data_IF_559063526173
#
_entry.id   IF_559063526173
#
_cell.length_a   1.000
_cell.length_b   1.000
_cell.length_c   1.000
_cell.angle_alpha   90.00
_cell.angle_beta   90.00
_cell.angle_gamma   90.00
#
_symmetry.space_group_name_H-M   'P 1'
#
loop_
_entity.id
_entity.type
_entity.pdbx_description
1 polymer ?
#
# COMPACT_ATOMS: atom_id res chain seq x y z
N UNK A 1 7.54 17.84 -10.25
CA UNK A 1 6.46 17.06 -9.52
C UNK A 1 6.66 15.57 -9.56
N UNK A 2 6.92 14.60 -8.93
CA UNK A 2 6.49 13.40 -8.56
C UNK A 2 6.38 13.14 -8.00
N UNK A 3 6.09 11.11 -8.09
CA UNK A 3 6.20 10.99 -6.92
C UNK A 3 6.42 10.49 -5.69
N UNK A 4 7.30 10.93 -5.92
CA UNK A 4 8.89 10.70 -4.56
C UNK A 4 8.06 12.20 -3.47
N UNK A 5 7.55 13.01 -3.92
CA UNK A 5 6.99 14.27 -3.18
C UNK A 5 5.29 13.45 -2.49
N UNK A 6 5.03 12.11 -2.82
CA UNK A 6 3.70 11.69 -2.02
C UNK A 6 4.06 11.45 -0.65
N UNK A 7 3.35 12.18 0.33
CA UNK A 7 3.36 11.88 1.79
C UNK A 7 4.07 10.86 2.15
N UNK A 8 4.61 10.25 2.99
CA UNK A 8 5.09 8.75 3.64
C UNK A 8 5.59 8.06 2.01
N UNK A 9 6.39 8.48 1.38
CA UNK A 9 6.99 8.00 -0.13
C UNK A 9 7.72 6.89 0.58
N UNK A 10 8.00 5.54 -0.18
CA UNK A 10 8.90 4.77 0.80
C UNK A 10 8.94 3.51 -0.62
N UNK A 11 10.22 4.01 -1.50
CA UNK A 11 10.40 3.09 -2.29
C UNK A 11 10.46 1.36 -2.33
N UNK A 12 10.05 0.24 -2.97
CA UNK A 12 10.26 -0.82 -1.93
C UNK A 12 11.58 -1.29 -3.70
N UNK A 13 11.48 -0.79 -4.73
CA UNK A 13 12.47 -1.49 -6.08
C UNK A 13 11.86 0.03 -7.31
N UNK A 14 12.51 -0.60 -8.36
CA UNK A 14 11.95 0.13 -9.40
C UNK A 14 10.35 0.02 -10.11
N UNK A 15 9.38 -1.05 -9.45
CA UNK A 15 8.58 -1.41 -10.08
C UNK A 15 7.31 -1.23 -8.82
N UNK A 16 7.96 -1.24 -7.41
CA UNK A 16 7.47 -1.24 -6.54
C UNK A 16 7.58 0.10 -5.91
N UNK A 17 6.24 1.17 -5.29
CA UNK A 17 6.49 2.36 -4.58
C UNK A 17 5.26 2.21 -3.92
N UNK A 18 5.29 2.81 -2.65
CA UNK A 18 4.48 2.61 -1.15
C UNK A 18 4.64 4.24 -0.99
N UNK A 19 2.92 4.97 -0.29
CA UNK A 19 3.12 6.05 0.17
C UNK A 19 1.75 6.24 1.21
N UNK A 20 1.61 7.57 1.43
CA UNK A 20 0.50 7.57 1.90
C UNK A 20 -0.43 8.09 1.11
N UNK A 21 -1.78 8.91 1.01
CA UNK A 21 -2.76 9.28 -0.12
C UNK A 21 -1.92 10.08 -0.72
N UNK A 22 -1.84 9.85 -2.42
CA UNK A 22 -1.58 10.80 -3.23
C UNK A 22 -2.47 11.80 -3.69
N UNK A 23 -1.86 13.00 -4.34
CA UNK A 23 -2.73 14.22 -4.84
C UNK A 23 -3.58 13.57 -6.39
N UNK A 24 -4.26 14.40 -6.86
CA UNK A 24 -4.85 13.86 -7.94
C UNK A 24 -3.96 14.44 -9.13
N UNK A 25 -2.69 15.26 -8.67
CA UNK A 25 -1.33 15.73 -9.30
C UNK A 25 -0.68 14.45 -9.60
N UNK A 26 -0.01 14.09 -8.37
CA UNK A 26 0.64 12.60 -7.68
C UNK A 26 0.01 11.37 -8.88
N UNK A 27 -0.99 11.68 -8.70
CA UNK A 27 -1.34 9.97 -9.51
C UNK A 27 -1.20 10.43 -11.09
N UNK A 28 -1.63 11.78 -11.46
CA UNK A 28 -0.93 11.92 -13.23
C UNK A 28 0.48 12.12 -13.13
N UNK A 29 1.22 12.28 -11.88
CA UNK A 29 2.47 11.86 -11.82
C UNK A 29 3.07 10.67 -12.35
N UNK A 30 2.21 9.74 -11.62
CA UNK A 30 2.67 8.31 -11.66
C UNK A 30 2.24 7.44 -13.03
N UNK A 31 0.99 8.20 -13.77
CA UNK A 31 0.98 8.05 -15.00
C UNK A 31 1.81 8.25 -16.07
N UNK A 32 2.30 9.65 -15.52
CA UNK A 32 3.77 10.24 -16.54
C UNK A 32 5.28 9.39 -16.37
N UNK A 33 5.26 8.76 -15.52
CA UNK A 33 6.47 8.19 -14.86
C UNK A 33 6.48 6.31 -15.33
N UNK A 34 5.38 6.27 -15.87
CA UNK A 34 5.21 4.61 -16.18
C UNK A 34 4.62 3.63 -15.06
N UNK A 35 3.73 3.89 -14.13
CA UNK A 35 3.24 3.22 -13.57
C UNK A 35 1.69 2.91 -14.26
N UNK A 36 1.17 1.21 -13.89
CA UNK A 36 0.68 0.87 -14.75
C UNK A 36 -0.70 0.68 -14.03
N UNK A 37 -0.53 1.00 -12.71
CA UNK A 37 -1.69 0.14 -11.59
C UNK A 37 -1.54 0.92 -10.16
N UNK A 38 -2.75 1.27 -9.54
CA UNK A 38 -2.73 1.82 -8.10
C UNK A 38 -3.48 0.94 -7.27
N UNK A 39 -2.97 0.42 -6.22
CA UNK A 39 -3.79 -0.28 -4.70
C UNK A 39 -3.59 0.53 -3.65
N UNK A 40 -5.21 1.16 -3.44
CA UNK A 40 -5.57 1.93 -2.27
C UNK A 40 -5.97 1.18 -1.24
N UNK A 41 -5.12 1.04 -0.01
CA UNK A 41 -5.95 -0.07 1.13
C UNK A 41 -6.91 1.11 2.08
N UNK A 42 -6.68 2.67 1.89
CA UNK A 42 -7.84 3.23 2.61
C UNK A 42 -9.11 3.43 2.28
N UNK A 43 -10.12 3.34 3.55
CA UNK A 43 -11.67 3.20 2.76
C UNK A 43 -11.69 4.68 2.57
N UNK A 44 -13.21 5.01 1.90
CA UNK A 44 -13.31 6.01 1.10
C UNK A 44 -13.94 6.67 2.28
N UNK A 45 -13.52 7.38 3.05
CA UNK A 45 -13.97 7.92 3.67
C UNK A 45 -13.24 9.91 3.93
N UNK A 46 -13.82 10.67 4.35
CA UNK A 46 -12.98 11.53 4.63
C UNK A 46 -12.42 11.16 6.19
N UNK A 47 -11.16 12.23 5.95
CA UNK A 47 -10.70 13.27 5.74
C UNK A 47 -9.35 13.21 4.40
N UNK A 48 -8.94 11.75 4.46
CA UNK A 48 -8.18 11.35 3.77
C UNK A 48 -8.20 10.80 2.49
N UNK A 49 -9.13 10.61 2.11
CA UNK A 49 -9.73 9.60 0.74
C UNK A 49 -9.71 10.63 -0.41
N UNK A 50 -9.66 10.52 -1.63
CA UNK A 50 -9.43 11.46 -2.69
C UNK A 50 -10.76 11.38 -3.58
N UNK A 51 -11.55 11.77 -3.67
CA UNK A 51 -12.91 11.79 -4.60
C UNK A 51 -13.02 11.19 -5.93
N UNK A 52 -13.28 10.77 -6.36
CA UNK A 52 -13.04 10.21 -7.78
C UNK A 52 -11.80 9.74 -8.15
N UNK A 53 -10.98 8.91 -7.09
CA UNK A 53 -9.86 8.61 -7.27
C UNK A 53 -9.43 7.36 -8.42
N UNK A 54 -10.65 6.53 -8.44
CA UNK A 54 -10.61 5.11 -9.12
C UNK A 54 -11.38 5.63 -10.29
N UNK A 55 -11.65 6.94 -10.37
CA UNK A 55 -12.28 7.21 -12.27
C UNK A 55 -11.14 8.13 -12.46
N UNK A 56 -10.23 8.70 -11.59
CA UNK A 56 -9.17 9.29 -12.28
C UNK A 56 -8.10 8.48 -12.40
N UNK A 57 -7.80 7.86 -11.94
CA UNK A 57 -6.80 6.55 -11.92
C UNK A 57 -6.97 5.76 -13.44
N UNK A 58 -8.33 5.35 -13.70
CA UNK A 58 -8.45 4.57 -14.92
C UNK A 58 -8.50 5.78 -15.96
N UNK A 59 -8.65 6.68 -16.04
CA UNK A 59 -8.95 7.82 -16.90
C UNK A 59 -7.39 8.53 -17.66
N UNK A 60 -6.36 7.65 -16.54
CA UNK A 60 -4.64 7.79 -16.68
C UNK A 60 -4.62 6.73 -17.54
N UNK A 61 -5.03 5.66 -17.51
CA UNK A 61 -4.85 4.73 -17.81
C UNK A 61 -4.42 3.34 -17.09
N UNK A 62 -4.31 3.30 -15.92
CA UNK A 62 -4.26 2.64 -14.50
C UNK A 62 -5.20 1.63 -14.38
N UNK A 63 -4.29 0.51 -13.94
CA UNK A 63 -5.42 -0.55 -13.41
C UNK A 63 -5.77 0.38 -11.95
N UNK A 64 -6.83 0.37 -11.56
CA UNK A 64 -7.16 0.40 -9.87
C UNK A 64 -7.87 -0.94 -9.05
N UNK A 65 -7.08 -0.95 -7.86
CA UNK A 65 -7.52 -2.23 -7.01
C UNK A 65 -8.20 -0.96 -5.76
N UNK A 66 -9.49 -1.38 -5.36
CA UNK A 66 -9.51 -0.74 -3.91
C UNK A 66 -9.49 -2.16 -2.58
N UNK A 67 -9.24 -1.70 -1.92
CA UNK A 67 -9.43 -2.75 -0.72
C UNK A 67 -9.01 -2.00 0.24
N UNK A 68 -10.71 -1.82 1.00
CA UNK A 68 -10.83 -0.56 1.77
C UNK A 68 -10.53 -1.37 3.76
N UNK A 69 -9.42 -1.35 4.20
CA UNK A 69 -8.86 -1.87 5.20
C UNK A 69 -9.46 -1.10 6.16
N UNK A 70 -9.95 -1.39 7.28
CA UNK A 70 -10.49 -0.67 8.07
C UNK A 70 -9.49 -0.86 9.80
N UNK A 71 -8.78 0.28 9.89
CA UNK A 71 -7.80 0.68 10.98
C UNK A 71 -7.95 0.02 12.06
N UNK A 72 -8.98 -0.03 12.72
CA UNK A 72 -9.74 -0.85 14.20
C UNK A 72 -10.19 -1.78 13.80
N UNK A 73 -9.76 -2.54 12.64
CA UNK A 73 -10.45 -4.02 12.27
C UNK A 73 -9.64 -4.89 10.93
N UNK A 74 -8.43 -4.90 11.04
CA UNK A 74 -7.98 -5.66 9.52
C UNK A 74 -8.41 -6.87 9.55
N UNK A 75 -8.17 -7.49 8.31
CA UNK A 75 -8.82 -9.26 8.41
C UNK A 75 -7.77 -10.10 7.45
N UNK A 76 -8.12 -11.42 7.73
CA UNK A 76 -7.74 -11.68 6.80
C UNK A 76 -8.11 -12.12 5.38
N UNK A 77 -8.99 -11.90 5.67
CA UNK A 77 -10.05 -11.40 4.02
C UNK A 77 -9.32 -10.14 3.34
N UNK A 78 -8.95 -8.79 4.05
CA UNK A 78 -7.95 -7.67 3.13
C UNK A 78 -6.48 -8.24 3.19
N UNK A 79 -6.49 -9.02 3.42
CA UNK A 79 -4.84 -9.52 3.43
C UNK A 79 -4.84 -10.64 2.69
N UNK A 80 -5.67 -11.57 2.27
CA UNK A 80 -6.01 -12.36 1.05
C UNK A 80 -6.08 -11.17 -0.10
N UNK A 81 -6.78 -10.25 -0.75
CA UNK A 81 -7.19 -9.73 -1.05
C UNK A 81 -5.95 -8.37 -1.76
N UNK A 82 -5.38 -8.52 -0.79
CA UNK A 82 -4.16 -8.20 -1.22
C UNK A 82 -3.24 -8.89 -1.71
N UNK A 83 -2.83 -10.22 -1.62
CA UNK A 83 -2.17 -10.86 -2.10
C UNK A 83 -2.43 -11.88 -3.39
N UNK A 84 -3.93 -11.54 -3.41
CA UNK A 84 -4.48 -11.92 -4.79
C UNK A 84 -3.54 -11.16 -6.00
N UNK A 85 -4.08 -9.24 -5.87
CA UNK A 85 -3.48 -8.45 -5.87
C UNK A 85 -2.19 -8.20 -6.83
N UNK A 86 -1.43 -8.57 -5.49
CA UNK A 86 0.26 -8.27 -6.07
C UNK A 86 0.48 -9.68 -7.27
N UNK A 87 -0.52 -10.85 -7.31
CA UNK A 87 -0.13 -11.42 -7.84
C UNK A 87 -0.70 -11.47 -9.41
N UNK A 88 -1.80 -10.97 -9.25
CA UNK A 88 -2.13 -10.60 -10.70
C UNK A 88 -1.49 -9.64 -11.16
N UNK A 89 -1.07 -8.33 -10.31
CA UNK A 89 -0.23 -7.32 -11.03
C UNK A 89 1.21 -7.78 -11.24
N UNK A 90 2.17 -8.88 -11.16
CA UNK A 90 3.10 -9.36 -10.59
C UNK A 90 3.84 -8.73 -12.01
N UNK A 91 4.96 -8.13 -12.13
CA UNK A 91 5.45 -7.29 -13.21
C UNK A 91 5.04 -6.28 -13.96
N UNK A 92 3.85 -5.66 -13.56
CA UNK A 92 3.27 -4.39 -13.60
C UNK A 92 4.21 -3.32 -12.12
N UNK A 93 4.32 -2.02 -12.67
CA UNK A 93 4.82 -0.82 -12.01
C UNK A 93 3.61 -0.59 -11.38
N UNK A 94 3.86 -0.46 -9.90
CA UNK A 94 2.83 -0.21 -8.63
C UNK A 94 2.88 0.20 -8.01
N UNK A 95 1.41 1.43 -7.67
CA UNK A 95 1.82 2.36 -6.52
C UNK A 95 0.89 1.98 -5.64
N UNK A 96 1.73 1.71 -4.05
CA UNK A 96 0.25 0.98 -3.21
C UNK A 96 0.77 1.87 -2.44
N UNK A 97 -1.16 2.51 -1.62
CA UNK A 97 -1.19 3.74 -0.75
C UNK A 97 -2.31 3.50 0.25
N UNK A 98 -2.30 4.19 1.04
CA UNK A 98 -3.08 4.15 2.11
C UNK A 98 -3.35 5.60 2.42
N UNK A 99 -3.69 6.29 3.76
CA UNK A 99 -3.60 7.30 3.96
C UNK A 99 -1.85 7.59 4.50
N UNK A 100 -1.43 7.53 5.33
CA UNK A 100 -0.16 7.69 6.07
C UNK A 100 1.11 6.36 5.58
N UNK A 101 0.55 5.80 5.00
CA UNK A 101 1.59 4.18 4.22
C UNK A 101 1.41 3.32 5.60
N UNK A 102 0.72 3.50 6.62
CA UNK A 102 0.88 2.57 7.69
C UNK A 102 0.11 1.05 7.23
N UNK A 103 -0.64 1.41 6.61
CA UNK A 103 -1.51 -0.12 6.66
C UNK A 103 -0.61 -1.14 5.18
N UNK A 104 -0.45 -0.29 4.62
CA UNK A 104 0.85 -0.71 3.25
C UNK A 104 1.95 -1.28 3.82
N UNK A 105 2.84 -0.92 4.81
CA UNK A 105 4.26 -1.41 5.31
C UNK A 105 3.79 -2.58 5.45
N UNK A 106 3.05 -2.36 7.08
CA UNK A 106 2.47 -4.28 7.53
C UNK A 106 2.00 -5.12 6.41
N UNK A 107 1.14 -4.31 5.52
CA UNK A 107 0.66 -5.75 4.57
C UNK A 107 1.72 -6.08 3.38
N UNK A 108 2.60 -4.89 3.07
CA UNK A 108 4.09 -5.99 1.98
C UNK A 108 4.59 -6.33 2.80
N UNK A 109 5.26 -5.90 4.01
CA UNK A 109 5.84 -6.88 4.95
C UNK A 109 5.60 -8.53 5.13
N UNK A 110 4.01 -8.40 5.63
CA UNK A 110 3.98 -9.96 5.53
C UNK A 110 3.86 -10.40 4.31
N UNK A 111 3.76 -9.99 3.06
CA UNK A 111 3.49 -10.09 1.85
C UNK A 111 4.97 -11.36 1.90
N UNK A 112 5.84 -9.91 2.01
CA UNK A 112 7.26 -10.45 1.18
C UNK A 112 8.21 -11.28 2.49
N UNK A 113 7.50 -11.81 3.67
CA UNK A 113 7.93 -12.26 4.79
C UNK A 113 7.68 -13.58 4.13
N UNK A 114 5.94 -14.04 3.45
CA UNK A 114 5.44 -14.81 2.97
C UNK A 114 5.65 -15.96 1.30
N UNK A 115 6.07 -14.29 0.64
CA UNK A 115 5.95 -14.83 -1.01
C UNK A 115 7.69 -14.47 -1.50
N UNK A 116 8.31 -13.80 -0.62
CA UNK A 116 9.74 -13.51 -0.89
C UNK A 116 10.39 -13.97 0.02
N UNK A 117 10.52 -14.30 1.09
CA UNK A 117 10.89 -15.07 1.79
C UNK A 117 12.22 -14.16 2.50
N UNK A 118 11.12 -12.62 3.21
CA UNK A 118 12.22 -11.95 3.67
C UNK A 118 12.00 -12.66 5.71
N UNK A 119 13.27 -12.41 5.81
CA UNK A 119 12.71 -12.85 7.54
C UNK A 119 12.20 -11.53 8.45
N UNK A 120 11.49 -12.24 9.20
CA UNK A 120 11.30 -11.06 10.19
C UNK A 120 11.57 -9.68 10.76
N UNK A 121 12.98 -9.68 10.77
CA UNK A 121 13.80 -8.68 11.21
C UNK A 121 13.63 -7.64 9.47
N UNK A 122 13.85 -7.99 8.56
CA UNK A 122 13.58 -7.36 6.88
C UNK A 122 12.58 -6.08 7.05
N UNK A 123 11.05 -7.45 7.33
CA UNK A 123 9.59 -6.63 7.09
C UNK A 123 10.04 -5.78 8.54
N UNK A 124 9.73 -5.83 9.48
CA UNK A 124 9.86 -4.77 10.70
C UNK A 124 10.83 -3.89 10.51
N UNK A 125 12.29 -3.98 10.06
CA UNK A 125 12.74 -2.91 9.77
C UNK A 125 12.16 -2.24 8.44
N UNK A 126 12.03 -2.27 7.31
CA UNK A 126 10.83 -1.58 6.15
C UNK A 126 9.76 -0.88 6.98
N UNK A 127 8.50 -1.25 7.87
CA UNK A 127 7.92 -1.39 8.48
C UNK A 127 8.29 0.43 9.08
N UNK A 128 9.23 -0.01 10.14
CA UNK A 128 10.15 1.23 11.17
C UNK A 128 10.32 2.33 10.41
N UNK A 129 10.60 2.16 8.99
CA UNK A 129 10.79 3.55 8.62
C UNK A 129 9.47 4.26 8.34
N UNK A 130 8.30 3.85 8.69
CA UNK A 130 7.22 5.14 8.80
C UNK A 130 6.70 4.73 9.76
N UNK A 131 6.62 3.75 10.82
CA UNK A 131 5.43 3.56 11.78
C UNK A 131 6.26 2.48 12.89
N UNK A 132 6.05 2.41 14.53
CA UNK A 132 6.23 1.86 14.70
C UNK A 132 4.65 0.85 15.20
N UNK A 133 5.34 -0.49 15.41
CA UNK A 133 3.88 -1.47 15.52
C UNK A 133 3.44 -1.09 16.76
N UNK A 134 4.44 -1.18 17.75
CA UNK A 134 3.79 -1.55 19.71
C UNK A 134 2.91 -0.34 20.14
N UNK A 135 3.07 0.93 19.36
CA UNK A 135 1.42 1.93 19.37
C UNK A 135 0.37 1.52 19.05
N UNK A 136 0.56 0.22 18.69
CA UNK A 136 -1.08 0.08 17.75
C UNK A 136 -1.57 -1.53 17.92
N UNK A 137 -1.84 -1.69 18.93
CA UNK A 137 -1.97 -3.34 19.26
C UNK A 137 -2.81 -3.95 17.95
N UNK A 138 -3.55 -3.39 17.64
CA UNK A 138 -4.69 -4.14 17.23
C UNK A 138 -3.59 -4.92 15.82
N UNK A 139 -2.78 -3.69 15.63
CA UNK A 139 -1.95 -3.99 14.42
C UNK A 139 -0.85 -5.15 14.61
N UNK A 140 -0.72 -4.80 16.10
CA UNK A 140 0.85 -5.22 16.35
C UNK A 140 0.50 -6.98 16.47
N UNK A 141 -0.93 -7.08 16.81
CA UNK A 141 -1.48 -8.63 17.01
C UNK A 141 -2.00 -9.26 16.06
N UNK A 142 -2.22 -8.27 14.42
CA UNK A 142 -2.70 -8.87 13.30
C UNK A 142 -1.01 -9.02 12.69
N UNK A 143 -0.26 -8.33 12.86
CA UNK A 143 1.13 -8.83 11.79
C UNK A 143 1.74 -10.05 13.20
N UNK A 144 1.62 -10.30 14.53
CA UNK A 144 2.11 -11.63 14.80
C UNK A 144 1.23 -12.62 14.40
N UNK A 145 -0.09 -12.31 14.32
CA UNK A 145 -1.07 -13.71 14.09
C UNK A 145 -0.28 -14.08 12.13
N UNK A 146 -0.10 -13.16 11.42
CA UNK A 146 0.36 -13.80 10.51
C UNK A 146 1.85 -14.35 10.13
N UNK A 147 2.29 -13.90 11.16
CA UNK A 147 4.30 -13.85 10.78
C UNK A 147 4.55 -15.12 11.84
N UNK A 148 3.63 -15.77 11.83
CA UNK A 148 3.68 -17.67 12.28
C UNK A 148 3.86 -18.61 11.01
#
# INVERSE_FOLDING_TARGET
MSTTDIYNYLKISERLVTGGQPTADQLRDAAAEGFTAVINLYPSNPPHSLDGEGELVESLGMAYVHIPVDWSNPTDADFAAFESAMNRLAGEKVLIHCAANFRVTAFYGLYARKHLGWPDEQAEAFRAQIWAGSDYPIWEAFIARHSA
#
